data_IF_871564935136
#
_entry.id   IF_871564935136
#
_cell.length_a   1.000
_cell.length_b   1.000
_cell.length_c   1.000
_cell.angle_alpha   90.00
_cell.angle_beta   90.00
_cell.angle_gamma   90.00
#
_symmetry.space_group_name_H-M   'P 1'
#
loop_
_entity.id
_entity.type
_entity.pdbx_description
1 polymer ?
#
# COMPACT_ATOMS: atom_id res chain seq x y z
N UNK A 1 17.73 41.07 29.96
CA UNK A 1 17.44 40.01 30.08
C UNK A 1 16.11 39.56 29.18
N UNK A 2 15.12 41.34 29.40
CA UNK A 2 13.88 41.21 28.54
C UNK A 2 13.59 41.14 27.52
N UNK A 3 14.36 41.60 26.77
CA UNK A 3 14.16 40.98 24.91
C UNK A 3 14.63 39.64 24.57
N UNK A 4 15.69 38.90 25.48
CA UNK A 4 15.77 37.28 25.24
C UNK A 4 14.67 36.52 25.32
N UNK A 5 13.95 37.03 26.75
CA UNK A 5 12.30 35.86 26.60
C UNK A 5 11.49 36.23 25.32
N UNK A 6 11.46 37.15 24.61
CA UNK A 6 10.70 37.86 23.79
C UNK A 6 10.89 36.96 22.67
N UNK A 7 11.83 36.29 22.14
CA UNK A 7 12.35 35.87 21.21
C UNK A 7 12.47 33.91 21.66
N UNK A 8 12.55 33.95 22.91
CA UNK A 8 12.63 32.70 23.16
C UNK A 8 11.07 31.80 23.08
N UNK A 9 10.34 32.91 23.69
CA UNK A 9 8.59 32.14 23.36
C UNK A 9 8.37 32.17 21.99
N UNK A 10 8.25 32.57 21.29
CA UNK A 10 7.94 32.13 19.52
C UNK A 10 9.05 30.95 19.21
N UNK A 11 10.07 31.20 19.21
CA UNK A 11 10.97 29.61 19.05
C UNK A 11 10.39 28.51 19.66
N UNK A 12 10.55 28.23 20.94
CA UNK A 12 9.76 27.23 21.90
C UNK A 12 8.25 27.10 21.16
N UNK A 13 7.57 27.78 20.70
CA UNK A 13 6.33 27.65 20.01
C UNK A 13 6.48 27.08 18.67
N UNK A 14 7.83 27.63 18.13
CA UNK A 14 8.05 26.88 16.80
C UNK A 14 8.53 25.35 16.68
N UNK A 15 9.16 24.75 17.62
CA UNK A 15 9.65 23.31 17.96
C UNK A 15 7.93 22.41 18.37
N UNK A 16 7.47 22.83 18.72
CA UNK A 16 5.84 22.08 19.35
C UNK A 16 5.23 21.66 17.85
N UNK A 17 5.50 22.85 16.77
CA UNK A 17 5.24 22.28 15.32
C UNK A 17 5.78 21.12 14.97
N UNK A 18 7.05 20.71 15.24
CA UNK A 18 8.16 20.08 14.57
C UNK A 18 7.74 18.83 15.28
N UNK A 19 7.60 18.77 16.79
CA UNK A 19 6.57 17.30 17.57
C UNK A 19 6.13 16.96 17.05
N UNK A 20 4.69 16.84 16.27
CA UNK A 20 3.60 16.49 16.37
C UNK A 20 3.17 15.57 14.97
N UNK A 21 4.45 15.14 14.29
CA UNK A 21 4.74 14.02 12.95
C UNK A 21 5.25 12.72 13.72
N UNK A 22 4.16 12.22 14.46
CA UNK A 22 4.55 10.80 14.50
C UNK A 22 4.01 9.88 13.36
N UNK A 23 5.35 9.64 13.05
CA UNK A 23 4.75 8.00 11.84
C UNK A 23 3.93 6.99 12.72
N UNK A 24 3.15 6.96 13.26
CA UNK A 24 2.27 6.08 13.33
C UNK A 24 1.68 5.22 12.35
N UNK A 25 2.98 4.78 11.53
CA UNK A 25 2.03 4.25 10.37
C UNK A 25 2.25 2.83 10.72
N UNK A 26 0.72 2.38 10.62
CA UNK A 26 0.46 0.97 10.32
C UNK A 26 0.66 0.29 8.98
N UNK A 27 2.27 -0.01 9.05
CA UNK A 27 2.77 0.05 7.49
C UNK A 27 1.96 -1.27 7.18
N UNK A 28 1.96 -1.41 6.23
CA UNK A 28 1.51 -2.75 5.70
C UNK A 28 2.56 -3.50 5.51
N UNK A 29 2.01 -4.98 6.00
CA UNK A 29 3.18 -6.13 6.06
C UNK A 29 2.33 -7.15 5.29
N UNK A 30 1.38 -7.19 5.12
CA UNK A 30 0.75 -8.12 4.41
C UNK A 30 1.23 -8.39 3.08
N UNK A 31 1.36 -9.66 2.41
CA UNK A 31 1.51 -10.00 1.10
C UNK A 31 0.57 -9.90 0.60
N UNK A 32 0.49 -9.42 -0.82
CA UNK A 32 -0.82 -9.62 -2.06
C UNK A 32 -0.58 -10.84 -2.09
N UNK A 33 -1.93 -11.43 -2.51
CA UNK A 33 -2.43 -12.02 -2.81
C UNK A 33 -3.03 -13.25 -4.35
N UNK A 34 -2.74 -14.36 -5.02
CA UNK A 34 -2.65 -14.58 -6.29
C UNK A 34 -3.71 -15.44 -6.36
N UNK A 35 -4.63 -15.11 -6.88
CA UNK A 35 -6.16 -16.62 -6.89
C UNK A 35 -6.41 -16.72 -8.63
N UNK A 36 -6.03 -18.52 -8.14
CA UNK A 36 -5.91 -19.11 -9.69
C UNK A 36 -7.22 -19.89 -9.78
N UNK A 37 -8.14 -19.52 -8.69
CA UNK A 37 -9.81 -19.97 -8.48
C UNK A 37 -10.32 -19.38 -9.07
N UNK A 38 -10.47 -18.25 -9.27
CA UNK A 38 -11.42 -17.48 -9.91
C UNK A 38 -12.37 -17.98 -11.35
N UNK A 39 -13.37 -17.47 -11.07
CA UNK A 39 -13.97 -18.23 -12.32
C UNK A 39 -13.40 -17.77 -13.68
N UNK A 40 -13.49 -18.43 -14.74
CA UNK A 40 -12.31 -18.34 -16.14
C UNK A 40 -10.74 -18.49 -15.57
N UNK A 41 -10.59 -17.97 -14.77
CA UNK A 41 -8.93 -18.38 -14.71
C UNK A 41 -8.57 -19.62 -15.36
N UNK A 42 -8.95 -20.37 -15.85
CA UNK A 42 -8.60 -21.28 -16.48
C UNK A 42 -9.90 -21.71 -17.87
N UNK A 43 -9.60 -21.99 -19.14
CA UNK A 43 -10.39 -22.95 -19.90
C UNK A 43 -11.14 -23.68 -19.15
N UNK A 44 -12.54 -23.97 -19.44
CA UNK A 44 -13.29 -24.84 -19.00
C UNK A 44 -13.11 -26.39 -19.32
N UNK A 45 -13.33 -27.82 -18.53
CA UNK A 45 -12.82 -28.49 -19.06
C UNK A 45 -13.73 -29.10 -20.53
N UNK A 46 -14.73 -28.47 -20.77
CA UNK A 46 -15.20 -28.44 -22.04
C UNK A 46 -14.11 -27.95 -23.30
N UNK A 47 -13.70 -26.66 -23.26
CA UNK A 47 -12.35 -25.69 -24.00
C UNK A 47 -11.12 -26.90 -23.99
N UNK A 48 -11.67 -26.77 -25.88
CA UNK A 48 -10.59 -27.87 -26.56
C UNK A 48 -9.13 -27.10 -26.62
N UNK A 49 -7.73 -27.62 -25.67
CA UNK A 49 -6.51 -26.75 -26.15
C UNK A 49 -6.27 -27.62 -26.78
N UNK A 50 -5.04 -26.76 -27.94
CA UNK A 50 -4.27 -27.26 -29.06
C UNK A 50 -2.69 -26.50 -28.88
N UNK A 51 -2.07 -27.66 -29.33
CA UNK A 51 -0.60 -27.78 -29.21
C UNK A 51 -0.41 -26.16 -29.71
N UNK A 52 0.45 -25.81 -29.80
CA UNK A 52 0.94 -24.62 -29.81
C UNK A 52 0.42 -23.28 -30.44
N UNK A 53 -0.79 -23.35 -30.00
CA UNK A 53 -2.01 -22.50 -29.95
C UNK A 53 -2.01 -21.45 -28.69
N UNK A 54 -2.37 -20.57 -28.58
CA UNK A 54 -2.06 -19.46 -27.68
C UNK A 54 -4.14 -19.72 -26.92
N UNK A 55 -3.52 -19.43 -25.83
CA UNK A 55 -5.03 -19.38 -24.65
C UNK A 55 -4.61 -18.11 -23.63
N UNK A 56 -6.11 -18.09 -22.63
CA UNK A 56 -5.58 -17.02 -22.12
C UNK A 56 -6.16 -17.70 -20.95
N UNK A 57 -5.25 -16.73 -19.66
CA UNK A 57 -4.95 -17.30 -18.43
C UNK A 57 -5.68 -15.90 -17.36
N UNK A 58 -6.62 -16.46 -17.11
CA UNK A 58 -6.88 -15.05 -15.63
C UNK A 58 -6.12 -15.03 -14.20
N UNK A 59 -6.14 -14.42 -13.71
CA UNK A 59 -5.59 -14.43 -12.46
C UNK A 59 -6.17 -13.06 -11.54
N UNK A 60 -6.41 -13.43 -10.60
CA UNK A 60 -6.86 -12.63 -9.60
C UNK A 60 -5.85 -11.94 -8.66
N UNK A 61 -5.21 -10.61 -8.88
CA UNK A 61 -4.41 -10.11 -8.47
C UNK A 61 -5.21 -9.10 -6.94
N UNK A 62 -4.57 -9.14 -5.19
CA UNK A 62 -5.45 -8.53 -4.51
C UNK A 62 -4.09 -8.43 -3.61
N UNK A 63 -4.62 -7.06 -3.07
CA UNK A 63 -3.59 -6.70 -2.21
C UNK A 63 -4.74 -5.52 -0.84
N UNK A 64 -4.52 -5.37 0.30
CA UNK A 64 -5.63 -5.26 1.24
C UNK A 64 -5.33 -3.61 1.68
#
# INVERSE_FOLDING_TARGET
MKRLKFVFIPFALLMLYFSSCEKVEKIDKTKPVIDLTIIDAFPLNCDTLYFGEPFELKVLFSDN
#
